data_IF_980446375478
#
_entry.id   IF_980446375478
#
_cell.length_a   1.000
_cell.length_b   1.000
_cell.length_c   1.000
_cell.angle_alpha   90.00
_cell.angle_beta   90.00
_cell.angle_gamma   90.00
#
_symmetry.space_group_name_H-M   'P 1'
#
loop_
_entity.id
_entity.type
_entity.pdbx_description
1 polymer ?
#
# COMPACT_ATOMS: atom_id res chain seq x y z
N UNK A 1 22.61 1.27 -3.04
CA UNK A 1 21.55 1.41 -1.88
C UNK A 1 19.97 1.37 -3.00
N UNK A 2 19.31 0.25 -2.64
CA UNK A 2 18.03 0.25 -2.80
C UNK A 2 16.91 0.30 -2.16
N UNK A 3 16.20 1.82 -2.68
CA UNK A 3 15.44 1.97 -1.44
C UNK A 3 14.16 0.99 -1.95
N UNK A 4 14.01 0.04 -0.53
CA UNK A 4 12.91 -0.92 -0.61
C UNK A 4 11.93 -0.09 0.11
N UNK A 5 11.20 0.56 -0.69
CA UNK A 5 9.82 1.20 -0.20
C UNK A 5 9.03 0.16 -0.41
N UNK A 6 8.30 0.02 0.78
CA UNK A 6 7.15 -0.53 1.53
C UNK A 6 6.35 -1.08 0.54
N UNK A 7 6.52 -1.98 -0.82
CA UNK A 7 5.87 -2.78 -1.24
C UNK A 7 6.07 -3.98 -1.13
N UNK A 8 4.93 -4.58 -0.44
CA UNK A 8 5.12 -6.15 0.23
C UNK A 8 4.26 -7.12 -0.99
N UNK A 9 4.86 -7.98 -1.39
CA UNK A 9 4.46 -8.91 -2.30
C UNK A 9 2.89 -9.34 -1.67
N UNK A 10 2.04 -9.56 -2.60
CA UNK A 10 1.00 -10.19 -2.17
C UNK A 10 1.08 -11.77 -1.52
N UNK A 11 2.26 -12.57 -1.99
CA UNK A 11 2.73 -13.52 -1.18
C UNK A 11 2.94 -13.68 0.04
N UNK A 12 3.25 -12.71 0.54
CA UNK A 12 3.68 -12.20 1.85
C UNK A 12 2.34 -12.24 3.21
N UNK A 13 0.83 -12.12 2.96
CA UNK A 13 -0.10 -11.74 3.54
C UNK A 13 -0.69 -13.10 4.41
N UNK A 14 0.16 -14.38 4.11
CA UNK A 14 0.27 -15.16 4.85
C UNK A 14 0.68 -15.47 6.36
N UNK A 15 0.72 -13.79 7.14
CA UNK A 15 0.93 -14.14 8.22
C UNK A 15 2.49 -14.08 8.92
N UNK A 16 3.51 -13.85 8.49
CA UNK A 16 4.70 -13.41 8.85
C UNK A 16 5.63 -12.74 8.64
N UNK A 17 5.03 -11.14 9.46
CA UNK A 17 6.09 -9.96 9.46
C UNK A 17 6.37 -10.02 11.27
N UNK A 18 7.75 -10.40 11.34
CA UNK A 18 8.60 -10.51 12.84
C UNK A 18 9.10 -9.26 13.52
N UNK A 19 8.18 -7.89 12.79
CA UNK A 19 8.33 -6.59 13.17
C UNK A 19 7.16 -6.63 14.43
N UNK A 20 7.07 -6.07 15.45
CA UNK A 20 6.74 -6.75 16.63
C UNK A 20 5.60 -4.92 16.42
N UNK A 21 4.57 -5.30 16.44
CA UNK A 21 3.63 -4.16 16.52
C UNK A 21 3.09 -2.97 17.31
N UNK A 22 4.10 -3.45 18.15
CA UNK A 22 4.87 -2.27 19.25
C UNK A 22 5.84 -1.16 18.40
N UNK A 23 6.26 -1.18 17.03
CA UNK A 23 6.74 -0.30 16.71
C UNK A 23 5.88 0.33 15.39
N UNK A 24 5.22 -0.10 14.61
CA UNK A 24 4.48 -0.10 14.07
C UNK A 24 3.33 0.93 14.67
N UNK A 25 2.58 0.76 15.54
CA UNK A 25 1.91 1.61 16.37
C UNK A 25 2.30 2.97 16.52
N UNK A 26 3.45 3.11 16.93
CA UNK A 26 4.41 4.03 17.01
C UNK A 26 4.36 4.95 16.11
N UNK A 27 4.64 4.47 14.85
CA UNK A 27 4.68 4.93 13.28
C UNK A 27 3.28 5.24 13.43
N UNK A 28 2.54 4.63 13.28
CA UNK A 28 0.88 5.34 12.89
C UNK A 28 0.61 6.48 13.89
N UNK A 29 1.04 6.62 15.19
CA UNK A 29 0.55 7.51 16.04
C UNK A 29 1.44 8.68 15.28
N UNK A 30 2.85 8.64 14.78
CA UNK A 30 3.29 9.74 14.02
C UNK A 30 2.91 10.41 12.55
N UNK A 31 2.42 9.25 11.90
CA UNK A 31 1.80 9.61 10.92
C UNK A 31 0.62 10.52 11.30
N UNK A 32 -0.11 10.35 12.36
CA UNK A 32 -1.51 10.83 12.67
C UNK A 32 -1.11 12.31 12.89
N UNK A 33 0.15 12.29 13.77
CA UNK A 33 0.46 13.84 14.07
C UNK A 33 1.52 14.66 12.86
N UNK A 34 1.90 13.95 11.74
CA UNK A 34 1.97 14.61 10.57
C UNK A 34 0.94 15.39 9.57
N UNK A 35 -0.59 14.34 9.82
CA UNK A 35 -1.28 14.76 8.92
C UNK A 35 -2.25 15.58 9.62
N UNK A 36 -2.39 15.89 11.05
CA UNK A 36 -2.57 17.08 11.91
C UNK A 36 -2.25 18.71 11.68
N UNK A 37 -0.55 18.45 11.08
CA UNK A 37 0.01 19.47 10.62
C UNK A 37 -0.22 19.46 8.84
N UNK A 38 0.03 18.52 8.48
CA UNK A 38 -0.69 18.87 7.06
C UNK A 38 -1.65 17.74 6.83
N UNK A 39 -2.56 17.72 6.58
CA UNK A 39 -3.69 17.62 6.12
C UNK A 39 -3.68 17.11 4.12
N UNK A 40 -2.73 17.51 3.68
CA UNK A 40 -2.67 17.13 2.31
C UNK A 40 -1.35 16.38 1.46
N UNK A 41 -1.03 15.96 2.86
CA UNK A 41 0.33 14.59 2.59
C UNK A 41 0.15 13.44 2.13
N UNK A 42 0.10 13.57 0.55
CA UNK A 42 0.17 12.00 0.48
C UNK A 42 0.80 10.51 0.96
N UNK A 43 1.86 11.18 1.33
CA UNK A 43 2.73 10.02 1.37
C UNK A 43 2.43 9.57 3.07
N UNK A 44 2.36 10.34 4.32
CA UNK A 44 1.91 10.23 4.90
C UNK A 44 0.77 9.49 4.81
N UNK A 45 -0.32 9.97 4.40
CA UNK A 45 -1.30 8.73 4.08
C UNK A 45 -0.85 7.68 4.07
N UNK A 46 -0.02 7.20 3.04
CA UNK A 46 0.14 5.94 1.97
C UNK A 46 1.20 5.14 3.68
N UNK A 47 2.16 5.58 3.59
CA UNK A 47 2.70 5.42 4.83
C UNK A 47 2.10 4.78 6.44
N UNK A 48 1.15 5.41 6.54
CA UNK A 48 -0.25 5.03 7.89
C UNK A 48 -0.59 3.62 7.21
N UNK A 49 -0.82 4.39 5.62
CA UNK A 49 -1.77 2.73 5.73
C UNK A 49 -1.06 1.49 5.25
N UNK A 50 0.21 1.46 4.79
CA UNK A 50 0.88 0.26 4.91
C UNK A 50 1.43 0.13 6.27
N UNK A 51 1.48 1.03 7.41
CA UNK A 51 1.44 0.79 8.66
C UNK A 51 0.18 -0.13 9.16
N UNK A 52 -0.93 -0.02 8.91
CA UNK A 52 -1.87 -0.59 9.74
C UNK A 52 -2.25 -1.82 8.86
N UNK A 53 -1.75 -1.89 7.38
CA UNK A 53 -2.16 -3.35 6.05
C UNK A 53 -0.72 -4.17 7.21
N UNK A 54 0.58 -3.82 7.86
CA UNK A 54 1.09 -4.54 8.31
C UNK A 54 0.94 -5.20 9.50
N UNK A 55 0.10 -4.68 10.53
CA UNK A 55 -0.51 -5.03 11.36
C UNK A 55 -1.88 -6.12 11.76
N UNK A 56 -2.49 -5.92 10.26
CA UNK A 56 -3.46 -6.55 9.80
C UNK A 56 -4.83 -5.79 10.33
N UNK A 57 -4.78 -4.52 10.11
CA UNK A 57 -5.91 -3.52 10.51
C UNK A 57 -5.85 -3.09 8.79
N UNK A 58 -6.07 -4.51 8.35
CA UNK A 58 -6.59 -4.11 6.31
C UNK A 58 -8.27 -2.94 6.36
N UNK A 59 -8.84 -3.29 6.99
CA UNK A 59 -10.18 -2.26 7.06
C UNK A 59 -9.62 -0.81 7.05
N UNK A 60 -8.73 -0.73 8.17
CA UNK A 60 -8.45 1.05 8.65
C UNK A 60 -7.42 1.62 7.54
N UNK A 61 -6.80 0.71 6.62
CA UNK A 61 -5.54 1.21 5.90
C UNK A 61 -6.31 1.52 4.76
N UNK A 62 -7.84 1.04 4.33
CA UNK A 62 -7.87 1.20 2.84
C UNK A 62 -8.44 2.77 2.88
N UNK A 63 -9.13 3.60 3.45
CA UNK A 63 -9.16 5.19 3.80
C UNK A 63 -7.86 5.74 3.48
N UNK A 64 -6.55 5.14 4.21
CA UNK A 64 -5.57 5.98 3.88
C UNK A 64 -5.13 6.08 2.89
N UNK A 65 -5.22 4.84 1.76
CA UNK A 65 -4.83 4.37 0.62
C UNK A 65 -5.28 4.99 -0.66
N UNK A 66 -6.94 5.54 -0.36
CA UNK A 66 -7.55 6.08 -1.04
C UNK A 66 -7.75 7.70 -0.84
N UNK A 67 -7.05 8.16 0.38
CA UNK A 67 -6.75 9.81 0.63
C UNK A 67 -4.84 10.05 0.01
N UNK A 68 -4.22 8.66 -0.45
CA UNK A 68 -3.14 9.26 -0.99
C UNK A 68 -2.95 9.18 -2.22
N UNK A 69 -4.16 8.18 -2.93
CA UNK A 69 -4.48 8.10 -4.35
C UNK A 69 -5.47 9.69 -4.67
N UNK A 70 -6.20 9.59 -4.02
CA UNK A 70 -7.12 11.19 -3.95
C UNK A 70 -6.37 12.23 -4.23
N UNK A 71 -5.39 13.03 -3.14
CA UNK A 71 -4.03 13.72 -3.46
C UNK A 71 -3.16 13.62 -4.46
N UNK A 72 -2.40 12.07 -4.49
CA UNK A 72 -1.46 12.08 -5.49
C UNK A 72 -2.13 10.65 -6.93
N UNK A 73 -2.84 10.79 -7.56
CA UNK A 73 -3.53 10.07 -8.42
C UNK A 73 -2.90 8.85 -9.25
N UNK A 74 -1.50 9.30 -9.54
CA UNK A 74 0.02 9.01 -10.24
C UNK A 74 0.40 7.79 -8.87
N UNK A 75 0.36 8.12 -7.90
CA UNK A 75 1.06 7.41 -6.91
C UNK A 75 0.77 5.57 -6.90
N UNK A 76 2.09 5.15 -7.90
CA UNK A 76 1.86 3.89 -8.06
C UNK A 76 1.76 2.83 -6.84
N UNK A 77 2.64 3.08 -5.60
CA UNK A 77 2.51 2.35 -4.81
C UNK A 77 1.26 2.15 -3.81
N UNK A 78 0.79 3.52 -3.52
CA UNK A 78 -0.60 3.74 -3.20
C UNK A 78 -1.73 2.55 -3.57
N UNK A 79 -1.72 2.64 -5.06
CA UNK A 79 -2.50 1.69 -5.75
C UNK A 79 -1.95 -0.10 -5.52
N UNK A 80 -0.87 0.07 -5.80
CA UNK A 80 -0.12 -1.51 -5.41
C UNK A 80 -0.58 -1.89 -3.68
N UNK A 81 -0.49 -0.96 -2.96
CA UNK A 81 -0.61 -1.76 -1.55
C UNK A 81 -2.52 -1.58 -1.32
N UNK A 82 -3.26 -0.32 -2.20
CA UNK A 82 -4.42 -0.74 -1.85
C UNK A 82 -4.80 -2.44 -2.57
N UNK A 83 -4.18 -2.82 -3.44
CA UNK A 83 -4.48 -3.60 -4.26
C UNK A 83 -4.51 -5.02 -3.36
N UNK A 84 -3.10 -5.12 -2.80
CA UNK A 84 -2.43 -6.01 -1.31
C UNK A 84 -3.47 -6.36 -0.26
N UNK A 85 -3.81 -4.77 -0.19
CA UNK A 85 -4.71 -4.69 1.00
C UNK A 85 -5.87 -5.47 0.91
N UNK A 86 -6.90 -5.37 -0.06
CA UNK A 86 -7.95 -5.44 -0.56
C UNK A 86 -8.23 -7.06 -0.96
N UNK A 87 -6.66 -7.77 -1.24
CA UNK A 87 -6.56 -9.11 -1.05
C UNK A 87 -6.51 -9.50 -0.05
N UNK A 88 -5.91 -9.44 0.76
CA UNK A 88 -5.82 -9.33 2.44
C UNK A 88 -7.47 -9.80 2.90
N UNK A 89 -8.48 -8.84 2.53
CA UNK A 89 -9.96 -8.83 2.74
C UNK A 89 -10.74 -10.26 1.91
N UNK A 90 -10.04 -10.42 0.98
CA UNK A 90 -10.54 -11.44 0.03
C UNK A 90 -11.31 -10.85 -1.30
N UNK A 91 -11.38 -9.28 -1.42
CA UNK A 91 -11.72 -8.87 -2.15
C UNK A 91 -11.21 -8.93 -3.35
N UNK A 92 -10.85 -9.89 -4.52
CA UNK A 92 -10.10 -10.13 -5.27
C UNK A 92 -10.66 -9.17 -6.53
N UNK A 93 -11.56 -9.06 -7.05
CA UNK A 93 -12.11 -8.32 -7.72
C UNK A 93 -11.34 -6.89 -8.12
N UNK A 94 -11.55 -6.11 -6.73
CA UNK A 94 -11.58 -4.68 -6.59
C UNK A 94 -10.26 -4.98 -6.50
N UNK A 95 -9.07 -5.70 -6.07
CA UNK A 95 -7.48 -5.79 -5.79
C UNK A 95 -7.10 -5.96 -7.32
N UNK A 96 -7.60 -6.61 -8.08
CA UNK A 96 -7.26 -7.26 -9.63
C UNK A 96 -7.46 -5.78 -10.30
N UNK A 97 -8.53 -4.73 -10.23
CA UNK A 97 -8.44 -3.87 -11.29
C UNK A 97 -6.97 -2.75 -10.41
N UNK A 98 -6.86 -2.68 -9.04
CA UNK A 98 -6.20 -1.95 -8.31
C UNK A 98 -4.45 -2.37 -8.94
N UNK A 99 -4.15 -3.61 -9.29
CA UNK A 99 -2.98 -4.06 -9.56
C UNK A 99 -3.26 -3.67 -11.23
N UNK A 100 -4.18 -3.81 -11.91
CA UNK A 100 -4.14 -3.50 -13.54
C UNK A 100 -3.50 -1.61 -13.41
N UNK A 101 -4.12 -0.66 -12.72
CA UNK A 101 -3.87 0.37 -12.76
C UNK A 101 -2.52 0.74 -12.22
N UNK A 102 -1.95 0.02 -10.87
CA UNK A 102 -0.78 -0.23 -10.81
C UNK A 102 0.25 -0.31 -11.59
N UNK A 103 0.23 -1.31 -12.41
CA UNK A 103 1.02 -1.90 -13.72
C UNK A 103 0.96 -0.42 -15.07
N UNK A 104 0.21 -0.27 -15.45
CA UNK A 104 -0.19 0.85 -16.21
C UNK A 104 0.65 1.91 -15.86
N UNK A 105 0.65 2.39 -14.66
CA UNK A 105 1.38 3.74 -14.15
C UNK A 105 2.43 3.67 -13.97
N UNK A 106 2.98 2.22 -13.62
CA UNK A 106 3.94 1.65 -13.29
C UNK A 106 4.78 1.77 -14.71
N UNK A 107 4.42 1.08 -15.69
CA UNK A 107 4.94 0.97 -17.33
C UNK A 107 5.11 3.00 -17.60
N UNK A 108 4.14 4.00 -17.18
CA UNK A 108 4.16 5.36 -17.65
C UNK A 108 5.80 5.83 -16.68
N UNK A 109 5.85 5.20 -15.58
CA UNK A 109 6.77 5.70 -14.99
C UNK A 109 8.58 4.68 -14.85
N UNK A 110 8.37 4.11 -16.07
CA UNK A 110 9.19 3.04 -15.95
C UNK A 110 9.37 2.29 -14.69
N UNK A 111 8.46 1.75 -13.58
CA UNK A 111 8.82 0.87 -12.48
C UNK A 111 9.04 0.24 -12.82
N UNK A 112 10.01 -0.56 -12.67
CA UNK A 112 10.04 -2.07 -13.48
C UNK A 112 9.81 -3.07 -11.97
N UNK A 113 9.95 -2.63 -10.53
CA UNK A 113 9.70 -3.45 -9.24
C UNK A 113 8.43 -3.41 -9.55
N UNK A 114 7.88 -2.46 -9.56
CA UNK A 114 6.54 -2.61 -9.43
C UNK A 114 5.51 -3.09 -10.32
N UNK A 115 6.12 -3.04 -11.55
CA UNK A 115 5.42 -3.76 -12.87
C UNK A 115 5.23 -5.10 -12.49
N UNK A 116 6.72 -6.26 -12.53
CA UNK A 116 7.01 -7.55 -12.25
C UNK A 116 5.83 -7.60 -10.87
N UNK A 117 5.70 -6.92 -9.78
CA UNK A 117 5.20 -7.38 -8.22
C UNK A 117 3.53 -7.09 -8.77
N UNK A 118 3.04 -6.26 -9.63
CA UNK A 118 1.91 -6.43 -9.88
C UNK A 118 1.25 -7.59 -11.16
N UNK A 119 2.35 -7.52 -11.44
CA UNK A 119 2.09 -8.92 -12.46
C UNK A 119 1.59 -10.39 -12.09
N UNK A 120 2.69 -10.42 -11.08
CA UNK A 120 2.55 -11.48 -10.20
C UNK A 120 1.45 -11.74 -9.70
N UNK A 121 0.68 -10.37 -8.98
CA UNK A 121 -0.34 -10.53 -8.21
C UNK A 121 -1.47 -10.50 -8.89
N UNK A 122 -1.57 -9.90 -10.64
CA UNK A 122 -2.47 -10.36 -11.08
C UNK A 122 -2.66 -11.94 -11.28
N UNK A 123 -1.89 -12.35 -11.37
CA UNK A 123 -1.43 -13.94 -11.85
C UNK A 123 -2.65 -14.93 -10.68
N UNK A 124 -2.61 -14.52 -9.34
CA UNK A 124 -2.94 -15.08 -8.25
C UNK A 124 -4.55 -14.12 -7.72
N UNK A 125 -5.56 -13.32 -8.61
CA UNK A 125 -6.25 -12.67 -7.94
C UNK A 125 -7.37 -12.99 -8.77
#
# INVERSE_FOLDING_TARGET
MERNGGNYPCLLLNGQYPFGGGWVREAISAYDMALRLKPDYAEAYYNRGTAKTLIGEYKAAIPDFDEAIRLHPEFVEAHYNRGTTKLALNRREEARSHFQTALKLAEQQGREDIKVSSTECLGKT
#
